data_IF_935818718892
#
_entry.id   IF_935818718892
#
_cell.length_a   1.000
_cell.length_b   1.000
_cell.length_c   1.000
_cell.angle_alpha   90.00
_cell.angle_beta   90.00
_cell.angle_gamma   90.00
#
_symmetry.space_group_name_H-M   'P 1'
#
loop_
_entity.id
_entity.type
_entity.pdbx_description
1 polymer ?
#
# COMPACT_ATOMS: atom_id res chain seq x y z
N UNK A 1 45.67 33.78 34.46
CA UNK A 1 45.08 34.62 33.70
C UNK A 1 44.07 34.11 33.11
N UNK A 2 44.82 32.98 31.91
CA UNK A 2 43.16 31.73 31.39
C UNK A 2 42.59 31.28 32.38
N UNK A 3 43.36 30.49 33.64
CA UNK A 3 42.48 29.53 34.70
C UNK A 3 41.69 30.94 35.48
N UNK A 4 41.51 31.73 35.71
CA UNK A 4 40.78 33.04 36.15
C UNK A 4 39.73 33.27 35.47
N UNK A 5 40.12 33.42 33.88
CA UNK A 5 39.08 33.66 33.02
C UNK A 5 38.16 32.31 33.06
N UNK A 6 38.48 31.27 32.81
CA UNK A 6 37.87 29.49 32.84
C UNK A 6 37.35 29.59 34.21
N UNK A 7 37.81 30.02 35.44
CA UNK A 7 36.60 30.39 36.85
C UNK A 7 35.47 31.46 36.19
N UNK A 8 36.07 32.76 35.63
CA UNK A 8 34.41 33.37 35.37
C UNK A 8 33.69 32.65 34.48
N UNK A 9 34.15 32.27 33.58
CA UNK A 9 33.34 31.79 32.81
C UNK A 9 32.02 30.56 33.08
N UNK A 10 32.96 29.68 34.59
CA UNK A 10 32.34 28.44 34.85
C UNK A 10 31.38 29.20 35.68
N UNK A 11 31.24 30.36 36.29
CA UNK A 11 30.35 31.19 36.97
C UNK A 11 29.20 31.71 36.28
N UNK A 12 29.84 32.15 34.98
CA UNK A 12 28.45 32.60 34.02
C UNK A 12 27.29 31.70 33.38
N UNK A 13 28.34 30.21 33.05
CA UNK A 13 27.52 29.28 32.68
C UNK A 13 26.55 28.67 33.36
N UNK A 14 26.93 28.64 35.02
CA UNK A 14 25.87 27.85 36.23
C UNK A 14 24.89 29.43 36.43
N UNK A 15 25.28 30.29 36.32
CA UNK A 15 24.55 31.40 36.50
C UNK A 15 23.47 31.43 35.61
N UNK A 16 23.61 31.18 34.08
CA UNK A 16 22.78 31.87 32.79
C UNK A 16 22.20 30.64 32.38
N UNK A 17 22.37 29.52 32.56
CA UNK A 17 22.38 27.94 32.17
C UNK A 17 22.28 28.13 30.80
N UNK A 18 23.16 28.69 30.27
CA UNK A 18 24.03 28.42 28.59
C UNK A 18 25.59 27.93 28.90
N UNK A 19 25.50 26.68 27.71
CA UNK A 19 27.13 26.24 27.85
C UNK A 19 27.93 27.59 26.78
N UNK A 20 28.95 27.73 27.93
CA UNK A 20 30.03 28.33 27.20
C UNK A 20 31.44 27.84 27.32
N UNK A 21 32.21 27.85 25.68
CA UNK A 21 33.50 27.72 25.73
C UNK A 21 34.28 28.61 26.02
N UNK A 22 35.50 28.59 26.63
CA UNK A 22 36.36 29.26 26.61
C UNK A 22 37.82 28.13 25.79
N UNK A 23 38.23 28.92 24.30
CA UNK A 23 38.62 28.72 23.18
C UNK A 23 40.04 29.47 23.37
N UNK A 24 40.95 28.84 23.01
CA UNK A 24 42.31 29.39 23.02
C UNK A 24 43.09 28.81 21.66
N UNK A 25 42.70 28.39 20.53
CA UNK A 25 42.92 28.22 19.60
C UNK A 25 41.86 28.06 18.19
N UNK A 26 42.22 28.60 17.05
CA UNK A 26 41.59 28.63 15.93
C UNK A 26 40.62 27.35 15.66
N UNK A 27 41.35 26.40 15.36
CA UNK A 27 40.63 25.05 15.42
C UNK A 27 39.90 24.55 16.41
N UNK A 28 39.75 24.64 17.90
CA UNK A 28 38.84 24.30 18.67
C UNK A 28 37.30 25.46 17.96
N UNK A 29 37.50 26.57 17.93
CA UNK A 29 36.37 27.59 17.43
C UNK A 29 35.38 26.65 16.67
N UNK A 30 36.06 26.10 15.17
CA UNK A 30 35.29 25.96 14.19
C UNK A 30 33.93 24.97 14.78
N UNK A 31 34.50 23.79 15.38
CA UNK A 31 33.85 22.81 15.88
C UNK A 31 32.68 23.29 17.23
N UNK A 32 32.59 24.68 17.44
CA UNK A 32 31.65 24.89 18.43
C UNK A 32 30.65 26.04 17.93
N UNK A 33 30.55 25.56 16.56
CA UNK A 33 29.47 26.52 16.10
C UNK A 33 27.97 26.43 16.54
N UNK A 34 28.01 25.66 16.91
CA UNK A 34 26.51 25.17 17.02
C UNK A 34 25.68 25.07 18.14
N UNK A 35 26.81 24.87 19.19
CA UNK A 35 26.18 24.43 20.49
C UNK A 35 26.49 25.35 21.91
N UNK A 36 27.08 26.92 21.64
CA UNK A 36 26.94 27.65 22.47
C UNK A 36 27.94 29.56 22.27
N UNK A 37 28.35 29.54 23.81
CA UNK A 37 28.92 30.78 23.04
C UNK A 37 29.96 30.55 23.24
N UNK A 38 31.39 30.91 22.38
CA UNK A 38 32.49 30.80 22.86
C UNK A 38 33.05 32.31 23.03
N UNK A 39 34.19 32.24 23.93
CA UNK A 39 35.17 33.13 24.46
C UNK A 39 36.52 32.67 23.59
N UNK A 40 37.34 33.91 23.02
CA UNK A 40 38.30 33.45 22.28
C UNK A 40 39.51 34.36 23.46
N UNK A 41 40.76 34.16 23.70
CA UNK A 41 41.68 34.93 24.11
C UNK A 41 42.47 35.12 23.79
N UNK A 42 43.53 35.89 23.80
CA UNK A 42 44.58 36.07 22.84
C UNK A 42 44.80 35.92 21.48
N UNK A 43 43.72 35.72 20.35
CA UNK A 43 43.85 36.13 19.09
C UNK A 43 44.66 37.04 18.59
N UNK A 44 45.85 36.76 17.77
CA UNK A 44 46.39 37.74 16.84
C UNK A 44 45.56 38.68 15.98
N UNK A 45 45.56 39.73 16.16
CA UNK A 45 44.45 41.42 15.59
C UNK A 45 44.30 40.59 13.93
N UNK A 46 45.74 40.06 13.44
CA UNK A 46 45.84 39.49 12.03
C UNK A 46 45.45 37.74 11.64
N UNK A 47 44.61 37.38 12.69
CA UNK A 47 44.11 35.73 12.54
C UNK A 47 43.07 35.92 11.45
N UNK A 48 43.17 34.99 10.45
CA UNK A 48 41.90 35.14 9.28
C UNK A 48 40.72 34.53 9.53
N UNK A 49 40.54 33.89 10.88
CA UNK A 49 39.41 33.43 11.50
C UNK A 49 38.68 35.36 12.07
N UNK A 50 39.62 36.08 12.54
CA UNK A 50 38.63 36.78 12.94
C UNK A 50 38.20 38.01 12.12
N UNK A 51 38.73 37.96 10.49
CA UNK A 51 38.52 38.95 9.23
C UNK A 51 36.91 38.25 8.72
N UNK A 52 37.09 37.27 9.12
CA UNK A 52 35.53 35.99 8.99
C UNK A 52 34.55 36.81 9.60
N UNK A 53 35.07 36.79 10.88
CA UNK A 53 33.73 37.25 11.63
C UNK A 53 32.75 38.93 11.86
N UNK A 54 31.55 39.23 11.47
CA UNK A 54 31.06 40.07 11.50
C UNK A 54 30.61 39.88 13.04
N UNK A 55 30.85 41.25 13.77
CA UNK A 55 30.60 41.30 14.92
C UNK A 55 30.92 43.19 15.19
N UNK A 56 29.83 43.45 16.33
CA UNK A 56 30.20 45.14 16.92
C UNK A 56 31.51 45.45 17.67
N UNK A 57 32.96 45.97 17.16
CA UNK A 57 33.90 45.92 17.81
C UNK A 57 34.10 46.62 19.16
N UNK A 58 34.87 45.59 20.18
CA UNK A 58 34.72 46.45 21.87
C UNK A 58 35.83 47.05 21.34
N UNK A 59 36.23 48.76 22.08
CA UNK A 59 36.53 49.26 22.08
C UNK A 59 36.86 50.32 23.09
N UNK A 60 38.13 50.28 24.13
CA UNK A 60 38.33 50.68 25.48
C UNK A 60 39.92 51.84 25.41
N UNK A 61 39.69 52.70 26.04
CA UNK A 61 40.76 54.10 26.16
C UNK A 61 41.40 53.93 24.10
N UNK A 62 40.97 53.83 22.81
CA UNK A 62 40.74 53.70 21.94
C UNK A 62 41.46 52.99 21.05
N UNK A 63 42.07 51.48 21.91
CA UNK A 63 42.63 50.67 22.10
C UNK A 63 41.33 49.65 21.32
N UNK A 64 41.07 48.47 20.39
CA UNK A 64 40.30 47.29 20.17
C UNK A 64 40.59 46.48 20.67
N UNK A 65 39.72 45.81 21.77
CA UNK A 65 40.62 44.91 22.72
C UNK A 65 39.42 43.58 22.77
N UNK A 66 38.21 43.99 21.72
CA UNK A 66 37.52 42.43 21.38
C UNK A 66 36.52 42.74 20.17
N UNK A 67 35.29 41.82 19.50
CA UNK A 67 34.80 41.65 18.99
C UNK A 67 33.68 41.21 19.34
N UNK A 68 32.58 41.39 19.24
CA UNK A 68 31.03 40.73 20.04
C UNK A 68 30.26 40.48 18.94
N UNK A 69 29.55 39.16 19.04
CA UNK A 69 28.46 38.69 18.32
C UNK A 69 26.95 38.09 18.51
N UNK A 70 26.25 37.94 18.13
CA UNK A 70 25.36 37.14 18.66
C UNK A 70 25.52 35.65 19.73
N UNK A 71 26.99 35.47 19.23
CA UNK A 71 27.07 33.98 19.70
C UNK A 71 28.30 34.04 19.76
N UNK A 72 29.33 34.79 19.79
CA UNK A 72 30.56 34.95 19.59
C UNK A 72 31.11 35.81 20.59
N UNK A 73 32.06 35.93 21.36
CA UNK A 73 32.94 36.75 21.98
C UNK A 73 34.68 36.73 21.86
N UNK A 74 34.63 37.74 21.04
CA UNK A 74 36.54 37.12 21.28
C UNK A 74 37.40 38.72 21.81
N UNK A 75 37.89 38.17 22.72
CA UNK A 75 38.92 39.32 22.99
C UNK A 75 40.81 39.27 22.32
N UNK A 76 40.95 40.73 22.60
CA UNK A 76 42.09 40.49 21.63
C UNK A 76 43.24 40.39 23.27
N UNK A 77 44.85 40.31 22.66
CA UNK A 77 44.99 39.70 23.77
C UNK A 77 44.60 39.34 25.00
N UNK A 78 45.70 39.73 26.01
CA UNK A 78 46.04 39.37 27.24
C UNK A 78 45.12 40.62 28.51
N UNK A 79 44.19 41.05 28.11
CA UNK A 79 43.34 42.22 28.68
C UNK A 79 43.53 41.67 30.30
N UNK A 80 44.27 42.92 31.24
CA UNK A 80 43.42 42.89 32.96
C UNK A 80 42.72 42.03 33.10
N UNK A 81 42.48 41.32 34.34
CA UNK A 81 41.31 40.54 34.49
C UNK A 81 39.94 41.98 34.59
N UNK A 82 40.50 42.87 35.54
CA UNK A 82 39.23 44.06 35.90
C UNK A 82 38.56 44.18 33.93
N UNK A 83 38.81 44.54 33.59
CA UNK A 83 38.58 45.19 31.97
C UNK A 83 38.05 43.43 31.42
N UNK A 84 38.30 42.48 31.54
CA UNK A 84 37.90 41.29 30.91
C UNK A 84 36.84 41.00 31.50
N UNK A 85 36.57 41.10 32.59
CA UNK A 85 35.52 40.75 33.66
C UNK A 85 34.41 42.27 33.50
N UNK A 86 34.83 42.99 33.33
CA UNK A 86 33.34 44.23 32.82
C UNK A 86 32.69 43.79 31.21
N UNK A 87 33.98 43.37 30.79
CA UNK A 87 33.39 43.41 28.91
C UNK A 87 32.11 41.80 28.96
N UNK A 88 32.57 40.92 29.76
CA UNK A 88 31.90 39.79 30.53
C UNK A 88 30.55 40.03 31.05
N UNK A 89 30.30 40.71 32.15
CA UNK A 89 29.26 40.84 33.02
C UNK A 89 28.48 42.12 31.79
N UNK A 90 29.10 42.95 30.96
CA UNK A 90 28.54 43.48 30.00
C UNK A 90 27.68 42.72 28.52
N UNK A 91 28.07 41.95 28.18
CA UNK A 91 28.16 41.33 26.77
C UNK A 91 27.24 39.66 27.00
N UNK A 92 27.63 38.89 27.95
CA UNK A 92 27.74 37.59 28.19
C UNK A 92 26.29 37.57 28.47
N UNK A 93 25.34 38.44 29.32
CA UNK A 93 23.72 37.87 29.62
C UNK A 93 22.84 38.11 28.33
N UNK A 94 23.51 39.49 27.37
CA UNK A 94 23.05 39.57 26.24
C UNK A 94 23.00 38.52 25.16
N UNK A 95 24.08 38.07 25.13
CA UNK A 95 24.54 36.71 24.38
C UNK A 95 23.77 35.81 24.55
N UNK A 96 23.54 35.02 25.89
CA UNK A 96 23.05 33.95 26.54
C UNK A 96 21.58 34.30 26.35
N UNK A 97 21.11 35.04 26.16
CA UNK A 97 19.05 35.67 25.89
C UNK A 97 19.30 35.20 24.43
N UNK A 98 20.22 36.12 23.61
CA UNK A 98 19.89 35.56 22.54
C UNK A 98 19.88 34.00 21.86
N UNK A 99 21.06 33.54 22.21
CA UNK A 99 21.19 31.99 22.22
C UNK A 99 20.22 31.30 23.01
N UNK A 100 19.66 31.25 23.80
CA UNK A 100 18.48 30.91 24.61
C UNK A 100 16.88 30.80 23.13
N UNK A 101 16.93 32.78 22.94
CA UNK A 101 16.17 32.58 22.10
C UNK A 101 15.97 32.21 20.62
N UNK A 102 17.40 31.83 20.40
CA UNK A 102 17.34 31.21 19.20
C UNK A 102 16.88 29.61 19.17
N UNK A 103 17.70 29.17 20.53
CA UNK A 103 17.20 27.74 20.94
C UNK A 103 15.40 27.47 20.83
N UNK A 104 14.98 28.34 21.75
CA UNK A 104 13.48 28.33 21.49
C UNK A 104 12.88 28.40 20.33
N UNK A 105 13.10 28.93 19.37
CA UNK A 105 12.80 29.63 18.19
C UNK A 105 12.70 28.12 17.57
N UNK A 106 13.90 27.53 17.42
CA UNK A 106 14.26 26.09 16.51
C UNK A 106 13.66 24.96 16.98
N UNK A 107 12.88 25.12 18.37
CA UNK A 107 12.55 24.11 19.33
C UNK A 107 11.10 24.39 18.97
N UNK A 108 10.24 25.66 18.80
CA UNK A 108 9.05 25.87 18.12
C UNK A 108 8.83 25.49 16.49
N UNK A 109 10.03 25.32 16.10
CA UNK A 109 9.76 25.31 14.23
C UNK A 109 10.16 23.65 14.40
N UNK A 110 10.43 22.91 14.84
CA UNK A 110 10.50 21.52 14.73
C UNK A 110 9.09 21.16 15.47
N UNK A 111 8.87 21.86 16.62
CA UNK A 111 7.09 21.09 17.12
C UNK A 111 6.33 21.53 16.30
N UNK A 112 6.23 22.23 15.65
CA UNK A 112 5.38 22.68 14.40
C UNK A 112 5.41 21.78 13.25
N UNK A 113 7.01 21.47 13.24
CA UNK A 113 6.52 20.45 11.97
C UNK A 113 5.81 19.30 12.29
N UNK A 114 6.70 18.72 13.56
CA UNK A 114 6.09 17.65 13.60
C UNK A 114 5.21 17.36 13.70
N UNK A 115 4.02 18.27 14.48
CA UNK A 115 2.59 18.43 14.56
C UNK A 115 1.73 18.81 13.59
N UNK A 116 2.14 19.28 12.19
CA UNK A 116 1.95 19.37 10.84
C UNK A 116 2.07 18.10 10.09
N UNK A 117 3.45 16.95 10.48
CA UNK A 117 3.28 15.88 9.45
C UNK A 117 2.14 14.99 10.32
N UNK A 118 2.24 14.78 11.68
CA UNK A 118 1.79 14.46 12.51
C UNK A 118 0.09 14.50 12.07
N UNK A 119 0.04 15.29 11.67
CA UNK A 119 -1.90 16.13 11.48
C UNK A 119 -1.92 15.79 10.30
N UNK A 120 -1.28 15.34 9.07
CA UNK A 120 -0.98 15.08 8.11
C UNK A 120 -1.50 13.08 7.92
N UNK A 121 -0.74 12.70 8.90
CA UNK A 121 -0.74 11.27 8.64
C UNK A 121 -2.28 10.75 9.78
N UNK A 122 -2.66 11.26 10.73
CA UNK A 122 -4.00 11.49 10.72
C UNK A 122 -5.09 11.67 10.30
N UNK A 123 -4.77 12.57 9.14
CA UNK A 123 -5.58 12.87 8.06
C UNK A 123 -6.00 11.98 7.01
N UNK A 124 -4.66 11.14 6.86
CA UNK A 124 -4.95 9.89 5.75
C UNK A 124 -5.52 8.70 6.73
N UNK A 125 -4.78 8.11 7.94
CA UNK A 125 -5.80 6.98 8.37
C UNK A 125 -7.22 7.26 8.26
N UNK A 126 -7.55 8.65 9.45
CA UNK A 126 -8.85 9.06 9.11
C UNK A 126 -9.73 8.66 8.01
N UNK A 127 -8.95 9.04 6.68
CA UNK A 127 -9.72 8.80 5.35
C UNK A 127 -9.48 7.57 5.37
N UNK A 128 -8.61 6.52 4.93
CA UNK A 128 -8.41 4.93 5.00
C UNK A 128 -9.20 4.25 5.91
N UNK A 129 -9.25 4.90 6.99
CA UNK A 129 -11.00 3.96 8.00
C UNK A 129 -11.72 4.58 7.52
N UNK A 130 -12.74 5.39 7.20
CA UNK A 130 -13.50 6.16 6.18
C UNK A 130 -13.87 4.59 5.13
N UNK A 131 -13.18 4.92 4.14
CA UNK A 131 -13.59 3.77 2.94
C UNK A 131 -13.86 2.54 3.65
N UNK A 132 -12.74 2.32 4.67
CA UNK A 132 -13.06 0.58 5.38
C UNK A 132 -14.36 0.57 5.82
N UNK A 133 -14.79 1.48 6.83
CA UNK A 133 -16.21 1.54 7.42
C UNK A 133 -17.00 1.51 6.13
N UNK A 134 -17.40 2.24 4.90
CA UNK A 134 -18.20 2.25 3.92
C UNK A 134 -18.13 1.03 2.83
N UNK A 135 -16.76 0.37 2.75
CA UNK A 135 -17.01 -0.91 2.03
C UNK A 135 -17.76 -2.27 3.32
N UNK A 136 -17.46 -2.19 4.42
CA UNK A 136 -17.94 -2.91 5.46
C UNK A 136 -19.12 -2.95 5.48
N UNK A 137 -19.96 -1.74 5.57
CA UNK A 137 -21.46 -1.27 5.48
C UNK A 137 -21.76 -2.06 4.11
N UNK A 138 -21.28 -1.65 3.02
CA UNK A 138 -21.86 -2.47 1.95
C UNK A 138 -21.81 -4.42 1.70
N UNK A 139 -21.05 -4.32 2.74
CA UNK A 139 -21.10 -6.01 2.69
C UNK A 139 -22.22 -6.08 3.89
N UNK A 140 -22.22 -5.74 5.19
CA UNK A 140 -23.54 -5.81 5.97
C UNK A 140 -24.66 -5.79 5.08
N UNK A 141 -24.94 -4.72 3.94
CA UNK A 141 -26.15 -4.35 3.15
C UNK A 141 -26.37 -5.75 2.35
N UNK A 142 -25.11 -6.02 1.89
CA UNK A 142 -25.79 -8.02 0.82
C UNK A 142 -26.01 -8.76 1.87
N UNK A 143 -25.54 -8.99 3.21
CA UNK A 143 -25.90 -10.10 3.87
C UNK A 143 -26.97 -9.77 4.25
N UNK A 144 -27.61 -9.34 5.10
CA UNK A 144 -28.87 -8.67 5.20
C UNK A 144 -30.17 -8.94 4.16
N UNK A 145 -29.89 -8.51 2.84
CA UNK A 145 -30.38 -8.87 1.63
C UNK A 145 -30.42 -10.28 1.19
N UNK A 146 -29.20 -11.03 1.83
CA UNK A 146 -29.31 -12.62 1.67
C UNK A 146 -30.09 -12.88 2.94
N UNK A 147 -30.02 -12.80 3.98
CA UNK A 147 -30.17 -13.40 4.67
C UNK A 147 -32.34 -13.07 4.52
N UNK A 148 -32.64 -11.76 4.28
CA UNK A 148 -33.90 -11.59 3.85
C UNK A 148 -34.91 -12.98 3.30
N UNK A 149 -34.04 -13.17 1.63
CA UNK A 149 -34.13 -13.73 0.77
C UNK A 149 -34.41 -15.52 1.48
N UNK A 150 -33.31 -15.69 1.94
CA UNK A 150 -33.49 -17.12 2.61
C UNK A 150 -34.44 -17.41 3.64
N UNK A 151 -34.87 -16.33 4.40
CA UNK A 151 -35.92 -16.37 5.25
C UNK A 151 -37.07 -16.45 3.97
N UNK A 152 -37.65 -15.67 3.44
CA UNK A 152 -39.05 -15.80 2.18
C UNK A 152 -39.07 -17.25 1.94
N UNK A 153 -37.24 -17.42 1.58
CA UNK A 153 -37.78 -19.12 0.64
C UNK A 153 -37.78 -20.24 2.01
N UNK A 154 -37.30 -19.83 3.04
CA UNK A 154 -37.50 -20.91 4.31
C UNK A 154 -39.27 -20.88 4.69
N UNK A 155 -40.08 -19.77 4.20
CA UNK A 155 -41.43 -19.60 4.13
C UNK A 155 -41.96 -19.91 3.42
N UNK A 156 -41.68 -20.06 2.68
CA UNK A 156 -42.34 -20.90 1.43
C UNK A 156 -42.37 -22.58 1.15
N UNK A 157 -40.98 -22.83 1.43
CA UNK A 157 -40.66 -24.30 2.16
C UNK A 157 -41.54 -25.05 3.16
N UNK A 158 -41.80 -23.91 4.41
CA UNK A 158 -42.84 -24.26 5.41
C UNK A 158 -44.25 -24.63 5.33
N UNK A 159 -44.77 -23.60 4.28
CA UNK A 159 -46.36 -23.21 3.64
C UNK A 159 -46.85 -24.86 3.01
N UNK A 160 -47.92 -24.78 2.90
CA UNK A 160 -48.78 -26.03 2.55
C UNK A 160 -47.60 -26.21 1.25
N UNK A 161 -47.52 -27.48 0.73
CA UNK A 161 -46.90 -28.22 -0.53
C UNK A 161 -47.72 -27.81 -1.87
N UNK A 162 -48.91 -27.55 -1.72
CA UNK A 162 -49.83 -27.01 -2.74
C UNK A 162 -49.50 -25.70 -3.08
N UNK A 163 -48.82 -25.01 -2.54
CA UNK A 163 -48.35 -23.73 -2.88
C UNK A 163 -46.76 -23.74 -3.51
N UNK A 164 -45.93 -24.55 -3.49
CA UNK A 164 -45.11 -25.37 -3.87
C UNK A 164 -45.32 -25.75 -5.61
N UNK A 165 -46.04 -26.64 -5.40
CA UNK A 165 -46.74 -26.90 -6.75
C UNK A 165 -47.37 -25.58 -7.49
N UNK A 166 -47.63 -24.69 -6.92
CA UNK A 166 -48.63 -23.67 -7.83
C UNK A 166 -47.32 -22.87 -8.26
N UNK A 167 -46.14 -22.86 -7.13
CA UNK A 167 -45.13 -21.78 -7.41
C UNK A 167 -44.39 -22.99 -9.00
N UNK A 168 -44.48 -24.00 -9.03
CA UNK A 168 -43.53 -25.01 -9.64
C UNK A 168 -44.30 -24.80 -10.49
N UNK A 169 -45.06 -25.14 -10.72
CA UNK A 169 -46.46 -25.48 -12.43
C UNK A 169 -45.90 -23.85 -12.92
N UNK A 170 -46.16 -22.72 -12.36
CA UNK A 170 -45.76 -21.47 -13.15
C UNK A 170 -44.31 -21.01 -13.15
N UNK A 171 -43.25 -21.23 -12.53
CA UNK A 171 -42.15 -21.51 -13.22
C UNK A 171 -41.75 -21.97 -14.34
N UNK A 172 -41.99 -23.44 -14.26
CA UNK A 172 -42.32 -24.02 -15.48
C UNK A 172 -42.82 -23.42 -16.75
N UNK A 173 -43.90 -22.77 -16.40
CA UNK A 173 -44.59 -22.81 -17.53
C UNK A 173 -43.78 -21.20 -18.34
N UNK A 174 -43.34 -20.77 -17.39
CA UNK A 174 -41.96 -19.21 -17.66
C UNK A 174 -41.26 -19.60 -18.28
N UNK A 175 -40.49 -20.72 -17.88
CA UNK A 175 -39.34 -21.31 -18.60
C UNK A 175 -39.72 -21.93 -19.92
N UNK A 176 -40.69 -22.48 -20.05
CA UNK A 176 -40.58 -23.23 -21.61
C UNK A 176 -41.02 -22.14 -22.40
N UNK A 177 -41.36 -20.46 -21.95
CA UNK A 177 -41.74 -19.94 -23.39
C UNK A 177 -39.77 -19.22 -22.97
N UNK A 178 -38.56 -19.57 -23.37
CA UNK A 178 -37.61 -19.46 -23.31
C UNK A 178 -37.28 -20.77 -25.08
N UNK A 179 -38.22 -21.60 -24.93
CA UNK A 179 -37.99 -22.85 -25.88
C UNK A 179 -39.07 -22.40 -27.18
N UNK A 180 -38.89 -22.02 -28.13
CA UNK A 180 -37.69 -22.55 -28.71
C UNK A 180 -36.72 -20.77 -28.99
N UNK A 181 -36.98 -19.84 -28.46
CA UNK A 181 -36.73 -18.69 -28.68
C UNK A 181 -35.18 -18.51 -28.42
N UNK A 182 -34.63 -18.89 -27.25
CA UNK A 182 -33.25 -18.58 -26.58
C UNK A 182 -32.66 -19.72 -26.77
N UNK A 183 -33.51 -21.25 -26.02
CA UNK A 183 -32.97 -22.38 -25.94
C UNK A 183 -33.35 -23.54 -26.66
N UNK A 184 -32.58 -24.37 -27.44
CA UNK A 184 -32.98 -25.53 -28.15
C UNK A 184 -33.98 -26.30 -27.43
N UNK A 185 -33.13 -27.18 -26.11
CA UNK A 185 -34.12 -27.68 -25.13
C UNK A 185 -33.59 -27.46 -23.60
N UNK A 186 -34.81 -27.49 -22.83
CA UNK A 186 -34.80 -27.68 -21.25
C UNK A 186 -35.24 -28.75 -21.19
N UNK A 187 -34.57 -29.34 -19.57
CA UNK A 187 -34.41 -30.59 -19.49
C UNK A 187 -34.46 -30.52 -17.92
N UNK A 188 -35.38 -31.49 -17.12
CA UNK A 188 -35.50 -31.50 -15.80
C UNK A 188 -34.67 -32.67 -15.65
N UNK A 189 -33.93 -32.98 -14.68
CA UNK A 189 -33.39 -33.99 -13.85
C UNK A 189 -33.92 -33.41 -11.86
N UNK A 190 -33.31 -34.67 -11.42
CA UNK A 190 -33.83 -34.60 -10.09
C UNK A 190 -33.53 -33.34 -9.35
N UNK A 191 -32.20 -33.28 -9.68
CA UNK A 191 -32.01 -31.98 -9.14
C UNK A 191 -31.04 -30.44 -9.53
N UNK A 192 -31.52 -31.09 -11.22
CA UNK A 192 -31.07 -30.03 -11.61
C UNK A 192 -32.13 -29.32 -13.05
N UNK A 193 -31.86 -28.40 -13.40
CA UNK A 193 -32.14 -28.04 -14.92
C UNK A 193 -31.27 -28.01 -16.34
N UNK A 194 -31.58 -28.61 -16.94
CA UNK A 194 -30.03 -28.79 -18.04
C UNK A 194 -31.02 -28.31 -19.25
N UNK A 195 -30.00 -26.97 -19.78
CA UNK A 195 -30.75 -26.27 -20.36
C UNK A 195 -29.79 -25.90 -22.07
N UNK A 196 -29.82 -26.51 -23.14
CA UNK A 196 -28.87 -26.25 -24.11
C UNK A 196 -29.42 -24.78 -25.49
N UNK A 197 -28.38 -24.04 -25.20
CA UNK A 197 -28.68 -23.04 -26.14
C UNK A 197 -28.37 -23.78 -27.89
N UNK A 198 -28.92 -22.57 -28.48
CA UNK A 198 -28.67 -22.58 -29.90
C UNK A 198 -27.15 -22.13 -30.47
N UNK A 199 -26.46 -22.45 -31.21
CA UNK A 199 -25.14 -22.07 -31.52
C UNK A 199 -25.42 -20.64 -31.34
N UNK A 200 -24.27 -19.57 -30.79
CA UNK A 200 -24.44 -18.40 -30.15
C UNK A 200 -22.97 -17.64 -31.04
N UNK A 201 -23.05 -16.43 -31.64
CA UNK A 201 -22.35 -15.40 -32.33
C UNK A 201 -22.44 -13.93 -31.30
N UNK A 202 -20.78 -13.81 -31.05
CA UNK A 202 -20.31 -12.85 -30.27
C UNK A 202 -20.44 -11.86 -31.68
N UNK A 203 -20.63 -10.45 -32.04
CA UNK A 203 -20.40 -9.54 -32.85
C UNK A 203 -19.73 -8.63 -31.96
N UNK A 204 -18.20 -8.12 -32.34
CA UNK A 204 -16.99 -7.19 -32.22
C UNK A 204 -16.29 -7.03 -33.04
N UNK A 205 -16.18 -5.62 -33.19
CA UNK A 205 -15.38 -4.87 -34.38
C UNK A 205 -15.10 -4.92 -35.56
N UNK A 206 -17.00 -5.52 -35.90
CA UNK A 206 -17.39 -5.85 -37.55
C UNK A 206 -16.86 -7.22 -37.85
N UNK A 207 -15.98 -8.29 -36.70
CA UNK A 207 -16.11 -9.60 -36.65
C UNK A 207 -17.29 -10.47 -36.36
N UNK A 208 -17.41 -11.38 -36.55
CA UNK A 208 -18.21 -12.31 -36.12
C UNK A 208 -17.71 -13.61 -35.69
N UNK A 209 -17.88 -14.04 -34.71
CA UNK A 209 -17.35 -15.74 -33.74
C UNK A 209 -18.28 -16.29 -33.39
N UNK A 210 -18.23 -17.38 -34.05
CA UNK A 210 -19.47 -18.64 -33.78
C UNK A 210 -18.79 -19.40 -32.71
N UNK A 211 -19.81 -19.97 -31.67
CA UNK A 211 -19.65 -20.58 -30.60
C UNK A 211 -20.42 -22.42 -30.81
N UNK A 212 -20.31 -23.41 -30.77
CA UNK A 212 -21.36 -24.51 -30.61
C UNK A 212 -22.23 -24.33 -29.47
N UNK A 213 -23.07 -25.27 -29.51
CA UNK A 213 -23.86 -25.25 -28.11
C UNK A 213 -23.70 -24.87 -26.80
N UNK A 214 -24.35 -24.13 -26.06
CA UNK A 214 -23.65 -24.16 -24.82
C UNK A 214 -24.62 -25.34 -23.92
N UNK A 215 -24.05 -26.13 -23.00
CA UNK A 215 -24.67 -26.51 -22.28
C UNK A 215 -25.21 -25.47 -20.99
N UNK A 216 -26.37 -24.67 -19.93
CA UNK A 216 -26.15 -24.81 -19.35
C UNK A 216 -27.08 -25.02 -17.97
N UNK A 217 -26.16 -26.00 -16.78
CA UNK A 217 -27.01 -26.78 -15.99
C UNK A 217 -27.15 -25.84 -14.32
N UNK A 218 -28.87 -25.91 -13.92
CA UNK A 218 -28.77 -24.89 -12.64
C UNK A 218 -28.68 -26.04 -11.59
N UNK A 219 -28.14 -26.25 -10.78
CA UNK A 219 -28.33 -27.32 -9.58
C UNK A 219 -29.20 -26.80 -8.65
N UNK A 220 -30.39 -27.18 -8.52
CA UNK A 220 -31.54 -26.54 -7.24
C UNK A 220 -30.90 -26.88 -6.10
N UNK A 221 -30.61 -27.80 -6.30
CA UNK A 221 -30.05 -28.23 -4.56
C UNK A 221 -28.72 -27.05 -3.68
N UNK A 222 -28.19 -26.43 -5.02
CA UNK A 222 -26.70 -25.38 -4.60
C UNK A 222 -27.10 -24.53 -4.77
N UNK A 223 -28.21 -24.27 -5.41
CA UNK A 223 -28.09 -22.68 -6.30
C UNK A 223 -27.26 -22.42 -6.90
N UNK A 224 -26.29 -23.32 -7.82
CA UNK A 224 -25.31 -22.90 -8.63
C UNK A 224 -26.05 -22.89 -9.99
N UNK A 225 -25.17 -22.21 -10.71
CA UNK A 225 -24.84 -22.49 -12.73
C UNK A 225 -23.65 -22.84 -13.15
N UNK A 226 -23.96 -23.67 -13.56
CA UNK A 226 -22.70 -24.49 -14.44
C UNK A 226 -22.85 -24.25 -15.75
N UNK A 227 -21.70 -23.48 -16.89
CA UNK A 227 -21.96 -23.77 -18.33
C UNK A 227 -20.55 -24.76 -19.11
N UNK A 228 -21.11 -25.55 -19.81
CA UNK A 228 -19.84 -26.53 -20.19
C UNK A 228 -20.38 -26.56 -21.75
N UNK A 229 -19.31 -26.24 -22.84
CA UNK A 229 -19.63 -27.04 -24.28
C UNK A 229 -19.00 -25.67 -24.84
N UNK A 230 -19.27 -25.22 -26.40
CA UNK A 230 -18.72 -24.19 -26.83
C UNK A 230 -17.68 -23.50 -26.98
N UNK A 231 -16.89 -24.09 -26.08
CA UNK A 231 -15.04 -23.42 -25.67
C UNK A 231 -14.46 -23.55 -26.66
N UNK A 232 -14.71 -24.12 -28.00
CA UNK A 232 -13.57 -23.74 -28.98
C UNK A 232 -14.34 -23.93 -30.47
N UNK A 233 -14.70 -23.06 -30.89
CA UNK A 233 -14.83 -22.95 -32.36
C UNK A 233 -13.82 -22.19 -33.34
N UNK A 234 -13.44 -23.33 -34.45
CA UNK A 234 -12.25 -21.96 -35.04
C UNK A 234 -11.05 -21.40 -34.70
N UNK A 235 -10.72 -22.70 -33.44
CA UNK A 235 -9.49 -21.82 -32.25
C UNK A 235 -9.92 -20.67 -31.54
N UNK A 236 -11.14 -20.08 -31.34
CA UNK A 236 -11.66 -19.01 -30.26
C UNK A 236 -12.21 -19.82 -29.45
N UNK A 237 -12.16 -19.31 -28.33
CA UNK A 237 -12.03 -19.71 -26.88
C UNK A 237 -13.58 -18.39 -26.24
N UNK A 238 -14.21 -18.73 -25.84
CA UNK A 238 -15.51 -18.00 -25.22
C UNK A 238 -15.03 -16.69 -24.24
N UNK A 239 -15.05 -15.41 -23.99
CA UNK A 239 -14.65 -14.68 -23.20
C UNK A 239 -14.94 -14.77 -21.84
N UNK A 240 -15.41 -15.91 -21.61
CA UNK A 240 -16.18 -15.76 -20.26
C UNK A 240 -16.38 -17.18 -19.74
N UNK A 241 -16.28 -18.29 -20.61
CA UNK A 241 -16.33 -19.62 -20.41
C UNK A 241 -15.13 -20.27 -20.41
N UNK A 242 -14.77 -20.98 -19.56
CA UNK A 242 -13.80 -21.81 -19.58
C UNK A 242 -13.98 -23.52 -19.35
N UNK A 243 -12.86 -24.63 -20.17
CA UNK A 243 -13.20 -25.77 -20.06
C UNK A 243 -13.61 -26.68 -18.53
N UNK A 244 -13.43 -26.10 -17.50
CA UNK A 244 -14.12 -25.92 -16.38
C UNK A 244 -14.99 -25.49 -16.10
N UNK A 245 -16.43 -26.47 -16.00
CA UNK A 245 -17.86 -25.94 -15.81
C UNK A 245 -17.96 -24.84 -14.10
N UNK A 246 -17.48 -24.82 -13.82
CA UNK A 246 -17.52 -24.30 -12.23
C UNK A 246 -16.59 -23.07 -12.23
N UNK A 247 -15.52 -22.83 -13.07
CA UNK A 247 -14.98 -21.58 -13.08
C UNK A 247 -15.58 -20.76 -14.07
N UNK A 248 -16.74 -19.76 -14.12
CA UNK A 248 -17.09 -19.27 -14.83
C UNK A 248 -16.80 -17.63 -14.78
N UNK A 249 -16.02 -16.77 -15.36
CA UNK A 249 -16.35 -15.35 -15.06
C UNK A 249 -17.44 -14.56 -15.29
N UNK A 250 -18.07 -14.73 -14.35
CA UNK A 250 -19.69 -13.66 -14.20
C UNK A 250 -19.51 -12.16 -14.57
N UNK A 251 -18.20 -11.85 -14.03
CA UNK A 251 -17.71 -10.05 -13.88
C UNK A 251 -19.04 -9.68 -13.12
N UNK A 252 -19.48 -8.27 -13.32
CA UNK A 252 -20.56 -7.42 -12.55
C UNK A 252 -21.83 -7.90 -12.41
N UNK A 253 -22.05 -9.48 -13.49
CA UNK A 253 -23.58 -9.91 -12.91
C UNK A 253 -23.49 -11.44 -12.33
N UNK A 254 -22.52 -11.58 -11.70
CA UNK A 254 -22.65 -12.91 -10.51
C UNK A 254 -23.13 -12.67 -9.54
N UNK A 255 -23.45 -11.29 -8.96
CA UNK A 255 -24.04 -10.95 -7.93
C UNK A 255 -25.79 -11.65 -8.07
N UNK A 256 -26.13 -11.01 -9.29
CA UNK A 256 -27.48 -11.25 -9.92
C UNK A 256 -27.65 -12.93 -10.45
N UNK A 257 -26.95 -13.45 -10.95
CA UNK A 257 -26.83 -14.78 -10.78
C UNK A 257 -27.31 -15.75 -10.04
N UNK A 258 -26.50 -15.51 -8.91
CA UNK A 258 -26.35 -15.78 -7.56
C UNK A 258 -27.95 -15.55 -6.92
N UNK A 259 -28.33 -14.73 -7.06
CA UNK A 259 -29.52 -14.04 -6.77
C UNK A 259 -30.96 -14.59 -6.98
N UNK A 260 -30.69 -14.95 -8.31
CA UNK A 260 -31.96 -15.44 -9.26
C UNK A 260 -32.25 -16.80 -9.11
N UNK A 261 -30.51 -17.30 -8.78
CA UNK A 261 -30.59 -18.63 -8.57
C UNK A 261 -31.46 -19.01 -7.34
N UNK A 262 -30.95 -18.46 -6.21
CA UNK A 262 -31.41 -18.32 -4.79
C UNK A 262 -32.51 -18.48 -4.51
N UNK A 263 -33.45 -17.25 -5.72
CA UNK A 263 -34.97 -17.06 -5.62
C UNK A 263 -35.90 -18.32 -6.01
N UNK A 264 -35.23 -18.83 -6.88
CA UNK A 264 -35.77 -19.79 -8.24
C UNK A 264 -36.54 -19.25 -8.94
N UNK A 265 -35.79 -18.05 -9.47
CA UNK A 265 -36.11 -17.45 -10.79
C UNK A 265 -35.54 -17.77 -11.79
N UNK A 266 -36.04 -19.02 -11.96
CA UNK A 266 -35.34 -19.89 -12.74
C UNK A 266 -35.49 -19.32 -14.71
N UNK A 267 -36.47 -18.20 -14.86
CA UNK A 267 -36.71 -17.98 -15.81
C UNK A 267 -36.16 -16.49 -16.39
N UNK A 268 -35.87 -16.09 -15.23
CA UNK A 268 -34.78 -14.44 -15.38
C UNK A 268 -33.36 -15.08 -15.31
N UNK A 269 -33.28 -16.09 -14.74
CA UNK A 269 -32.18 -16.72 -14.46
C UNK A 269 -31.01 -16.90 -16.19
N UNK A 270 -32.35 -17.98 -16.68
CA UNK A 270 -32.13 -18.56 -17.81
C UNK A 270 -31.57 -17.69 -18.72
N UNK A 271 -32.66 -16.34 -18.66
CA UNK A 271 -32.28 -15.23 -19.61
C UNK A 271 -31.56 -14.65 -19.79
N UNK A 272 -31.03 -14.28 -18.00
CA UNK A 272 -29.60 -13.65 -18.31
C UNK A 272 -28.32 -14.33 -18.74
N UNK A 273 -28.42 -15.78 -18.11
CA UNK A 273 -27.22 -16.50 -19.20
C UNK A 273 -27.31 -16.65 -20.24
N UNK A 274 -28.35 -16.42 -21.04
CA UNK A 274 -28.16 -16.83 -22.13
C UNK A 274 -27.78 -15.22 -23.01
N UNK A 275 -28.49 -14.02 -22.32
CA UNK A 275 -28.32 -13.06 -22.82
C UNK A 275 -26.14 -12.86 -22.56
N UNK A 276 -25.47 -13.54 -21.38
CA UNK A 276 -24.33 -13.06 -20.96
C UNK A 276 -23.73 -13.83 -22.08
N UNK A 277 -23.64 -15.06 -22.53
CA UNK A 277 -23.33 -15.72 -23.85
C UNK A 277 -23.31 -15.01 -24.86
N UNK A 278 -24.28 -14.42 -25.26
CA UNK A 278 -24.15 -13.49 -26.49
C UNK A 278 -23.80 -12.13 -26.47
N UNK A 279 -22.84 -12.01 -25.09
CA UNK A 279 -22.36 -10.57 -24.98
C UNK A 279 -20.98 -10.67 -24.99
N UNK A 280 -20.13 -8.96 -25.10
CA UNK A 280 -18.89 -9.36 -24.63
C UNK A 280 -18.72 -8.18 -24.18
N UNK A 281 -17.91 -7.94 -23.22
CA UNK A 281 -17.22 -6.70 -22.50
C UNK A 281 -16.07 -6.59 -22.55
N UNK A 282 -15.55 -5.57 -23.72
CA UNK A 282 -14.23 -5.36 -23.74
C UNK A 282 -13.47 -4.86 -22.77
N UNK A 283 -14.20 -4.43 -21.91
CA UNK A 283 -13.93 -3.64 -20.12
C UNK A 283 -12.95 -4.46 -19.31
N UNK A 284 -13.46 -5.40 -19.63
CA UNK A 284 -13.27 -7.02 -18.31
C UNK A 284 -13.73 -7.86 -19.04
N UNK A 285 -12.80 -8.61 -20.20
CA UNK A 285 -13.13 -9.48 -20.49
C UNK A 285 -12.22 -10.81 -19.32
N UNK A 286 -12.86 -11.93 -19.53
CA UNK A 286 -11.24 -12.95 -19.16
C UNK A 286 -10.47 -13.40 -20.06
N UNK A 287 -11.10 -13.68 -21.30
CA UNK A 287 -10.28 -13.37 -22.38
C UNK A 287 -10.37 -12.27 -23.36
N UNK A 288 -9.60 -11.69 -23.96
CA UNK A 288 -9.80 -10.74 -24.67
C UNK A 288 -9.73 -11.17 -25.92
N UNK A 289 -11.32 -10.62 -26.90
CA UNK A 289 -11.01 -11.06 -28.33
C UNK A 289 -10.18 -10.76 -29.06
N UNK A 290 -9.27 -9.85 -28.90
CA UNK A 290 -8.31 -9.27 -29.89
C UNK A 290 -7.44 -10.40 -29.80
N UNK A 291 -6.81 -11.36 -29.29
CA UNK A 291 -6.11 -12.17 -28.45
C UNK A 291 -6.34 -13.36 -29.91
N UNK A 292 -7.80 -13.45 -30.11
CA UNK A 292 -7.91 -14.00 -31.70
C UNK A 292 -7.36 -13.54 -32.99
N UNK A 293 -7.10 -12.48 -33.07
CA UNK A 293 -6.57 -11.37 -34.47
C UNK A 293 -5.11 -12.58 -34.59
N UNK A 294 -4.48 -13.08 -35.04
CA UNK A 294 -3.02 -13.57 -35.27
C UNK A 294 -2.12 -12.69 -35.30
N UNK A 295 -2.61 -11.29 -36.10
CA UNK A 295 -1.89 -10.38 -36.37
C UNK A 295 -1.66 -9.26 -34.92
N UNK A 296 -2.58 -9.87 -33.83
CA UNK A 296 -2.29 -9.29 -32.38
C UNK A 296 -0.83 -8.95 -31.89
N UNK A 297 -0.89 -7.85 -31.39
CA UNK A 297 0.85 -7.87 -30.67
C UNK A 297 0.45 -7.51 -29.85
N UNK A 298 1.00 -8.26 -28.34
CA UNK A 298 0.93 -7.76 -27.10
C UNK A 298 1.46 -6.58 -27.13
N UNK A 299 0.73 -5.40 -26.56
CA UNK A 299 1.37 -4.41 -26.15
C UNK A 299 2.46 -4.16 -25.19
N UNK A 300 3.69 -4.15 -25.14
CA UNK A 300 4.79 -3.92 -24.09
C UNK A 300 4.04 -3.55 -23.31
N UNK A 301 3.18 -2.58 -23.48
CA UNK A 301 2.78 -1.40 -22.00
C UNK A 301 1.24 -1.89 -21.71
N UNK A 302 0.98 -3.49 -21.90
CA UNK A 302 -0.30 -4.14 -21.17
C UNK A 302 0.38 -5.02 -20.16
N UNK A 303 1.03 -4.09 -18.84
CA UNK A 303 1.93 -4.47 -17.76
C UNK A 303 0.74 -5.55 -17.43
N UNK A 304 1.32 -6.52 -16.74
CA UNK A 304 -0.09 -7.65 -15.79
C UNK A 304 -0.92 -7.09 -15.12
N UNK A 305 -2.23 -6.87 -15.40
CA UNK A 305 -3.51 -6.05 -14.52
C UNK A 305 -2.65 -6.70 -12.82
N UNK A 306 -2.33 -5.98 -12.33
CA UNK A 306 -1.96 -6.35 -10.54
C UNK A 306 -3.24 -6.04 -9.94
N UNK A 307 -4.26 -7.06 -9.83
CA UNK A 307 -5.23 -6.97 -8.94
C UNK A 307 -4.84 -6.72 -7.46
N UNK A 308 -4.35 -6.98 -7.29
CA UNK A 308 -3.93 -5.98 -5.45
C UNK A 308 -3.58 -4.90 -5.72
N UNK A 309 -3.30 -4.31 -6.44
CA UNK A 309 -3.31 -2.79 -6.98
C UNK A 309 -4.56 -2.15 -6.71
N UNK A 310 -5.41 -2.41 -7.81
CA UNK A 310 -6.42 -2.52 -7.29
C UNK A 310 -7.72 -2.62 -6.51
N UNK A 311 -7.62 -3.70 -5.81
CA UNK A 311 -7.93 -3.77 -5.00
C UNK A 311 -7.03 -2.90 -3.15
N UNK A 312 -6.92 -2.73 -3.14
CA UNK A 312 -5.46 -2.08 -2.45
C UNK A 312 -5.21 -0.61 -2.73
N UNK A 313 -5.60 0.05 -3.85
CA UNK A 313 -5.27 1.08 -4.21
C UNK A 313 -3.96 2.15 -3.62
N UNK A 314 -3.15 0.81 -4.59
CA UNK A 314 -1.67 1.57 -4.70
C UNK A 314 -1.78 2.09 -6.20
N UNK A 315 -0.64 3.06 -6.34
CA UNK A 315 -0.35 3.89 -7.42
C UNK A 315 0.39 2.90 -8.11
N UNK A 316 -0.05 2.72 -9.34
CA UNK A 316 0.46 1.92 -10.80
C UNK A 316 2.25 2.11 -10.63
N UNK A 317 2.55 2.84 -10.54
CA UNK A 317 4.09 3.32 -10.23
C UNK A 317 5.06 2.48 -9.30
N UNK A 318 4.61 1.83 -8.38
CA UNK A 318 4.51 1.04 -7.26
C UNK A 318 4.54 -0.13 -7.75
N UNK A 319 3.97 -0.46 -8.73
CA UNK A 319 3.45 -2.42 -8.86
C UNK A 319 4.50 -3.27 -8.89
N UNK A 320 6.21 -2.20 -10.03
CA UNK A 320 7.41 -3.33 -9.63
C UNK A 320 7.94 -3.86 -8.15
N UNK A 321 7.10 -3.56 -7.13
CA UNK A 321 7.62 -4.09 -5.82
C UNK A 321 6.01 -5.50 -5.42
N UNK A 322 5.43 -6.08 -6.36
CA UNK A 322 3.94 -5.88 -5.86
C UNK A 322 5.13 -7.90 -6.37
N UNK A 323 5.43 -8.54 -5.86
CA UNK A 323 5.52 -9.67 -5.60
C UNK A 323 4.61 -10.82 -5.22
N UNK A 324 3.83 -11.67 -5.90
CA UNK A 324 3.17 -13.01 -5.77
C UNK A 324 3.56 -13.86 -5.39
N UNK A 325 3.95 -14.62 -4.02
CA UNK A 325 4.72 -15.23 -3.36
C UNK A 325 3.78 -16.75 -3.98
N UNK A 326 4.08 -17.65 -4.75
CA UNK A 326 3.48 -18.77 -5.00
C UNK A 326 3.30 -19.72 -3.50
N UNK A 327 4.68 -19.51 -3.03
CA UNK A 327 4.52 -20.18 -1.42
C UNK A 327 3.75 -20.00 0.00
N UNK A 328 3.46 -18.66 -0.14
CA UNK A 328 2.44 -18.12 1.14
C UNK A 328 0.97 -17.81 0.55
N UNK A 329 0.73 -17.68 -0.95
CA UNK A 329 0.52 -17.47 -1.66
C UNK A 329 -0.74 -15.56 -1.14
N UNK A 330 0.45 -14.89 -0.88
CA UNK A 330 0.55 -13.63 -0.31
C UNK A 330 1.02 -12.54 -1.18
N UNK A 331 0.23 -11.83 -1.51
CA UNK A 331 1.55 -10.00 -1.92
C UNK A 331 1.98 -9.26 -0.49
N UNK A 332 3.62 -9.86 -0.39
CA UNK A 332 4.33 -9.19 0.28
C UNK A 332 5.53 -8.94 -0.09
N UNK A 333 5.85 -7.64 1.12
CA UNK A 333 7.48 -7.43 0.49
C UNK A 333 8.59 -8.21 1.04
N UNK A 334 8.48 -9.49 0.24
CA UNK A 334 9.57 -10.19 0.65
C UNK A 334 9.79 -10.91 -0.26
N UNK A 335 11.24 -10.59 -0.29
CA UNK A 335 12.23 -11.33 -1.49
C UNK A 335 12.04 -12.86 -1.48
N UNK A 336 11.66 -13.45 -2.77
CA UNK A 336 11.86 -14.83 -2.85
C UNK A 336 12.65 -15.75 -2.03
N UNK A 337 13.84 -14.70 -1.43
CA UNK A 337 14.50 -15.60 -0.16
C UNK A 337 14.55 -15.71 0.93
N UNK A 338 13.61 -14.39 1.70
CA UNK A 338 12.87 -14.30 3.10
C UNK A 338 11.59 -14.74 3.41
N UNK A 339 10.90 -15.41 2.20
CA UNK A 339 9.49 -15.97 2.32
C UNK A 339 9.46 -16.81 3.96
N UNK A 340 8.66 -16.93 4.31
CA UNK A 340 8.55 -17.43 5.90
C UNK A 340 8.06 -19.11 5.60
N UNK A 341 7.30 -19.14 4.65
CA UNK A 341 6.57 -20.34 4.42
C UNK A 341 7.66 -21.13 3.06
N UNK A 342 8.30 -20.45 2.76
CA UNK A 342 9.71 -21.71 1.64
C UNK A 342 9.65 -22.50 2.57
N UNK A 343 9.54 -23.83 1.69
CA UNK A 343 10.01 -24.87 2.46
C UNK A 343 11.60 -24.96 2.81
N UNK A 344 11.91 -25.14 3.83
CA UNK A 344 13.33 -25.17 3.99
C UNK A 344 14.40 -26.19 3.16
N UNK A 345 14.73 -26.17 1.80
CA UNK A 345 15.72 -26.85 1.21
C UNK A 345 16.00 -27.54 2.14
N UNK A 346 16.02 -28.97 2.63
CA UNK A 346 16.85 -29.49 3.29
C UNK A 346 18.13 -30.01 2.87
N UNK A 347 19.34 -28.93 3.83
CA UNK A 347 21.25 -28.61 3.12
C UNK A 347 21.44 -29.79 3.55
N UNK A 348 20.97 -31.19 2.96
CA UNK A 348 21.75 -32.45 3.23
C UNK A 348 22.81 -32.57 2.34
N UNK A 349 23.67 -31.75 1.62
CA UNK A 349 24.83 -31.96 1.34
C UNK A 349 26.25 -31.51 1.69
N UNK A 350 26.06 -31.15 2.82
CA UNK A 350 27.03 -30.96 3.86
C UNK A 350 27.97 -31.49 4.32
N UNK A 351 27.61 -33.19 5.00
CA UNK A 351 27.92 -34.00 5.88
C UNK A 351 28.13 -34.95 4.96
N UNK A 352 28.54 -35.39 4.21
CA UNK A 352 28.79 -36.47 3.17
C UNK A 352 30.59 -36.37 3.18
N UNK A 353 31.25 -35.22 3.11
CA UNK A 353 32.66 -35.28 3.67
C UNK A 353 33.53 -35.60 4.55
N UNK A 354 32.74 -35.68 5.34
CA UNK A 354 33.51 -35.76 7.31
C UNK A 354 33.78 -37.23 6.88
N UNK A 355 33.17 -38.22 6.64
CA UNK A 355 33.41 -39.47 6.83
C UNK A 355 34.51 -40.61 6.12
N UNK A 356 35.72 -39.49 5.05
CA UNK A 356 36.61 -40.16 4.35
C UNK A 356 37.92 -40.06 4.31
N UNK A 357 38.04 -39.28 6.14
CA UNK A 357 39.42 -38.69 6.53
C UNK A 357 40.36 -39.78 7.65
N UNK A 358 38.94 -41.30 8.19
CA UNK A 358 39.99 -41.67 9.24
C UNK A 358 40.47 -42.91 9.57
N UNK A 359 40.21 -43.08 7.54
CA UNK A 359 41.14 -44.09 7.52
C UNK A 359 42.58 -44.53 7.02
N UNK A 360 43.61 -43.43 7.27
CA UNK A 360 44.78 -43.27 6.60
C UNK A 360 45.80 -43.22 7.85
N UNK A 361 45.72 -43.58 8.77
CA UNK A 361 46.57 -43.70 9.98
C UNK A 361 47.04 -44.94 10.91
N UNK A 362 46.88 -45.34 9.93
CA UNK A 362 47.25 -46.88 10.98
C UNK A 362 48.02 -47.92 9.95
N UNK A 363 48.73 -47.25 9.12
CA UNK A 363 50.00 -48.53 9.13
C UNK A 363 51.08 -47.52 8.99
N UNK A 364 52.04 -47.53 9.76
CA UNK A 364 53.65 -47.08 9.98
C UNK A 364 54.60 -47.79 10.91
#
# INVERSE_FOLDING_TARGET
MIEQIRTLIRFYEQKLHTPIALVSNDSEMREWHEVGIAVYVNADKESAFCKDMFGDPLVMESVLVGMVSPTWLVLYGAPRLDVTSNILDAHLPRMCRAFRNTQRQALIETMQSVAAERKQELARSLRDDKYELERLCMQVMTLSRKIEGDSEILMLFSRAPELIKAKATRTFVEMMKLVPSCYESIKLDESSIIATTYPIALEHDGGRYEFEPYTVEIRLDLGKVLISGGTEMNGYVHPHVTDDPNNICWGNIGHLVSRLAGELDLHGLLQLVHQFLNSYNSSDPFQKIEKWDPNWVEDEDDEPYCSWCDDYGHEIDNCDSCWWCEHCQQYDDHDEENCPNRPQEDNEEEDADAELAEDTAATG
#
